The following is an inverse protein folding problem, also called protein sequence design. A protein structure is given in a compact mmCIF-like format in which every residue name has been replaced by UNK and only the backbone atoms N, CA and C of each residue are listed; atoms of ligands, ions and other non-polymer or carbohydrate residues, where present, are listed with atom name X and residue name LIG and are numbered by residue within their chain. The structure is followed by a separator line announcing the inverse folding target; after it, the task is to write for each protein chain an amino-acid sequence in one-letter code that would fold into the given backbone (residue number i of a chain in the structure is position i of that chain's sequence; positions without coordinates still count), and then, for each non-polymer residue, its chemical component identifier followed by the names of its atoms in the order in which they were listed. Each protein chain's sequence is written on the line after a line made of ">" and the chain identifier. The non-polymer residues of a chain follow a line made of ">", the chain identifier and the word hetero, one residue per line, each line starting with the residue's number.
data_IF_080850188662
#
_entry.id   IF_080850188662
#
_cell.length_a   1.000
_cell.length_b   1.000
_cell.length_c   1.000
_cell.angle_alpha   90.00
_cell.angle_beta   90.00
_cell.angle_gamma   90.00
#
_symmetry.space_group_name_H-M   'P 1'
#
loop_
_entity.id
_entity.type
_entity.pdbx_description
1 polymer ?
#
# COMPACT_ATOMS: atom_id res chain seq x y z
N UNK A 1 -8.96 15.41 -29.47
CA UNK A 1 -8.68 13.91 -28.81
C UNK A 1 -8.10 13.36 -27.63
N UNK A 2 -7.90 14.37 -26.78
CA UNK A 2 -6.96 14.12 -25.63
C UNK A 2 -6.19 12.35 -25.88
N UNK A 3 -4.88 12.35 -25.90
CA UNK A 3 -3.93 11.40 -25.78
C UNK A 3 -4.41 11.19 -24.07
N UNK A 4 -4.68 9.61 -24.38
CA UNK A 4 -4.98 8.87 -23.04
C UNK A 4 -3.66 9.03 -21.54
N UNK A 5 -4.14 10.20 -20.60
CA UNK A 5 -2.88 10.44 -19.57
C UNK A 5 -3.09 9.54 -18.97
N UNK A 6 -3.90 8.20 -18.58
CA UNK A 6 -2.74 7.23 -17.79
C UNK A 6 -2.03 6.09 -18.56
N UNK A 7 -2.02 6.51 -20.10
CA UNK A 7 -1.20 5.66 -20.71
C UNK A 7 0.34 6.58 -20.89
N UNK A 8 0.22 8.02 -21.12
CA UNK A 8 1.11 9.06 -20.80
C UNK A 8 1.88 8.99 -19.51
N UNK A 9 1.28 8.24 -18.52
CA UNK A 9 1.76 8.23 -17.13
C UNK A 9 2.18 6.74 -17.09
N UNK A 10 1.84 5.84 -18.11
CA UNK A 10 2.43 4.30 -17.61
C UNK A 10 4.31 4.58 -18.74
N UNK A 11 3.86 5.37 -19.90
CA UNK A 11 5.01 5.67 -20.75
C UNK A 11 5.87 6.45 -19.92
N UNK A 12 5.64 7.44 -19.12
CA UNK A 12 7.14 7.62 -18.41
C UNK A 12 7.23 6.94 -17.13
N UNK A 13 6.52 6.26 -16.84
CA UNK A 13 7.04 4.97 -15.33
C UNK A 13 8.06 4.09 -15.84
N UNK A 14 8.37 3.51 -17.07
CA UNK A 14 8.87 2.69 -17.94
C UNK A 14 9.79 3.79 -18.26
N UNK A 15 10.51 4.99 -18.14
CA UNK A 15 11.60 5.73 -18.48
C UNK A 15 12.07 6.09 -17.15
N UNK A 16 11.65 5.97 -16.11
CA UNK A 16 11.36 6.01 -14.71
C UNK A 16 12.37 5.16 -14.17
N UNK A 17 13.50 4.65 -14.18
CA UNK A 17 14.22 3.50 -13.46
C UNK A 17 13.85 3.25 -11.90
N UNK A 18 14.52 2.07 -11.63
CA UNK A 18 13.69 1.08 -10.02
C UNK A 18 13.34 2.63 -9.40
N UNK A 19 12.06 1.53 -8.83
CA UNK A 19 11.64 2.43 -7.77
C UNK A 19 11.82 2.20 -6.47
N UNK A 20 11.95 3.09 -5.90
CA UNK A 20 12.27 2.29 -4.78
C UNK A 20 11.47 2.36 -3.36
N UNK A 21 10.70 1.16 -2.92
CA UNK A 21 9.33 0.35 -1.49
C UNK A 21 10.28 1.04 -0.50
N UNK A 22 8.76 0.93 0.59
CA UNK A 22 8.53 0.74 1.76
C UNK A 22 7.81 0.04 1.91
N UNK A 23 7.92 -1.44 2.42
CA UNK A 23 7.00 -2.43 3.04
C UNK A 23 6.61 -2.11 4.57
N UNK A 24 5.72 -1.99 5.33
CA UNK A 24 5.19 -1.94 6.61
C UNK A 24 4.17 -2.94 6.59
N UNK A 25 4.47 -3.80 7.74
CA UNK A 25 3.36 -4.52 8.29
C UNK A 25 3.13 -4.37 9.53
N UNK A 26 1.77 -3.73 9.70
CA UNK A 26 1.20 -2.99 10.67
C UNK A 26 0.51 -4.70 11.37
N UNK A 27 0.82 -5.47 12.64
CA UNK A 27 0.66 -6.76 13.58
C UNK A 27 0.92 -6.76 14.30
N UNK A 28 0.12 -7.33 14.96
CA UNK A 28 0.24 -7.49 16.59
C UNK A 28 1.09 -9.13 17.26
N UNK A 29 1.25 -9.66 16.11
CA UNK A 29 1.28 -11.35 16.09
C UNK A 29 2.05 -12.08 15.24
N UNK A 30 2.52 -10.90 14.00
CA UNK A 30 3.46 -11.55 12.73
C UNK A 30 5.08 -11.32 13.64
N UNK A 31 6.00 -12.03 13.33
CA UNK A 31 7.28 -11.92 13.51
C UNK A 31 8.15 -11.48 11.66
N UNK A 32 9.33 -11.40 11.50
CA UNK A 32 9.55 -10.94 10.48
C UNK A 32 9.22 -12.27 9.24
N UNK A 33 9.88 -13.65 10.47
CA UNK A 33 10.00 -14.70 9.73
C UNK A 33 8.30 -15.06 8.91
N UNK A 34 7.60 -14.93 10.62
CA UNK A 34 6.06 -15.18 9.52
C UNK A 34 5.29 -14.30 8.75
N UNK A 35 6.19 -13.32 8.72
CA UNK A 35 5.20 -11.89 7.58
C UNK A 35 5.42 -12.11 6.14
N UNK A 36 4.83 -12.81 5.93
CA UNK A 36 4.66 -13.73 4.55
C UNK A 36 3.99 -12.50 3.44
N UNK A 37 3.31 -11.59 3.46
CA UNK A 37 3.17 -10.52 2.64
C UNK A 37 4.00 -9.30 2.19
N UNK A 38 5.08 -9.56 3.77
CA UNK A 38 6.25 -8.52 3.49
C UNK A 38 7.29 -9.83 2.03
N UNK A 39 7.37 -10.92 2.25
CA UNK A 39 7.99 -11.83 1.43
C UNK A 39 7.40 -11.85 0.08
N UNK A 40 6.01 -11.97 0.13
CA UNK A 40 5.46 -11.28 -0.86
C UNK A 40 5.73 -10.56 -1.80
N UNK A 41 5.56 -9.41 -1.20
CA UNK A 41 5.38 -8.37 -1.61
C UNK A 41 6.91 -7.92 -1.85
N UNK A 42 8.33 -8.17 -1.25
CA UNK A 42 9.95 -8.44 -2.05
C UNK A 42 10.11 -8.88 -2.91
N UNK A 43 9.59 -9.76 -3.06
CA UNK A 43 9.65 -11.34 -4.57
C UNK A 43 8.91 -10.24 -5.49
N UNK A 44 7.87 -10.01 -5.45
CA UNK A 44 6.73 -9.38 -6.52
C UNK A 44 7.97 -8.03 -7.02
N UNK A 45 8.12 -7.27 -5.53
CA UNK A 45 8.86 -5.57 -6.12
C UNK A 45 10.19 -6.29 -7.01
N UNK A 46 10.98 -7.02 -6.78
CA UNK A 46 12.33 -7.37 -7.35
C UNK A 46 12.47 -7.76 -8.37
N UNK A 47 11.32 -8.95 -8.53
CA UNK A 47 10.71 -9.50 -9.93
C UNK A 47 10.83 -8.92 -10.67
N UNK A 48 9.92 -7.53 -10.48
CA UNK A 48 9.22 -5.96 -11.59
C UNK A 48 9.89 -5.46 -11.49
N UNK A 49 11.61 -5.54 -11.23
CA UNK A 49 12.54 -4.54 -11.69
C UNK A 49 13.07 -3.54 -10.78
N UNK A 50 12.18 -3.45 -9.62
CA UNK A 50 12.57 -2.74 -8.36
C UNK A 50 12.80 -3.09 -7.50
N UNK A 51 13.14 -1.87 -6.01
CA UNK A 51 13.60 -2.44 -4.83
C UNK A 51 13.05 -2.20 -3.90
N UNK A 52 13.03 -3.23 -2.51
CA UNK A 52 12.78 -2.90 -1.55
C UNK A 52 13.88 -1.74 -0.48
N UNK A 53 13.78 -0.68 -0.44
CA UNK A 53 14.56 -0.19 0.19
C UNK A 53 14.59 0.27 1.85
N UNK A 54 13.53 0.04 2.14
CA UNK A 54 13.13 -0.58 3.57
C UNK A 54 12.23 -1.46 3.87
N UNK A 55 11.88 -2.61 5.29
CA UNK A 55 11.28 -3.33 5.69
C UNK A 55 10.78 -2.95 7.82
N UNK A 56 9.27 -2.35 7.59
CA UNK A 56 9.21 -2.21 9.18
C UNK A 56 7.91 -3.17 9.47
N UNK A 57 8.09 -3.47 10.59
CA UNK A 57 7.05 -4.56 11.34
C UNK A 57 6.60 -4.00 12.59
N UNK A 58 5.81 -3.27 12.95
CA UNK A 58 5.28 -2.45 13.89
C UNK A 58 4.07 -3.15 14.39
N UNK A 59 3.66 -2.42 15.55
CA UNK A 59 2.54 -2.69 16.04
C UNK A 59 1.00 -1.65 15.77
N UNK A 60 -0.20 -2.01 15.65
CA UNK A 60 -0.93 -1.46 15.48
C UNK A 60 -1.54 -0.49 16.28
N UNK A 61 -0.43 0.57 16.50
CA UNK A 61 -0.84 1.92 16.99
C UNK A 61 -0.47 3.28 16.50
N UNK A 62 -1.18 3.88 16.33
CA UNK A 62 -1.52 5.38 15.70
C UNK A 62 -0.31 5.90 15.53
N UNK A 63 0.50 6.19 16.75
CA UNK A 63 1.59 6.75 17.13
C UNK A 63 2.99 6.15 16.15
N UNK A 64 2.80 4.86 16.00
CA UNK A 64 4.08 3.84 15.37
C UNK A 64 3.66 4.00 13.68
N UNK A 65 2.52 3.89 13.84
CA UNK A 65 1.93 4.16 12.16
C UNK A 65 2.33 5.14 11.68
N UNK A 66 2.13 6.51 12.22
CA UNK A 66 2.47 7.84 12.25
C UNK A 66 3.60 7.90 11.94
N UNK A 67 4.59 7.73 12.99
CA UNK A 67 5.92 7.70 13.24
C UNK A 67 6.71 7.14 11.98
N UNK A 68 6.42 5.80 11.47
CA UNK A 68 6.90 5.13 10.60
C UNK A 68 6.71 6.03 9.17
N UNK A 69 5.24 6.44 8.80
CA UNK A 69 5.20 7.28 7.64
C UNK A 69 6.17 8.58 7.71
N UNK A 70 6.39 9.01 8.83
CA UNK A 70 7.03 10.30 9.24
C UNK A 70 8.42 9.94 8.65
N UNK A 71 9.20 8.83 9.23
CA UNK A 71 10.59 8.49 8.93
C UNK A 71 11.14 7.86 7.50
N UNK A 72 9.84 7.42 6.83
CA UNK A 72 9.91 6.51 5.77
C UNK A 72 10.09 7.73 4.57
N UNK A 73 9.24 8.99 5.37
CA UNK A 73 9.26 9.98 3.96
C UNK A 73 10.63 10.46 4.09
N UNK A 74 11.40 10.78 4.95
CA UNK A 74 13.05 10.94 5.29
C UNK A 74 13.55 10.51 4.71
N UNK A 75 13.56 9.32 3.90
CA UNK A 75 14.42 8.01 3.15
C UNK A 75 14.40 8.36 1.44
N UNK A 76 14.56 7.83 0.56
CA UNK A 76 15.13 7.56 -0.78
C UNK A 76 13.70 6.62 -0.93
N UNK A 77 12.94 6.53 0.01
CA UNK A 77 11.59 6.06 -0.26
C UNK A 77 10.67 7.09 -1.63
N UNK A 78 10.26 6.07 -2.16
CA UNK A 78 8.96 6.68 -3.57
C UNK A 78 7.70 6.37 -3.22
N UNK A 79 7.45 5.06 -2.80
CA UNK A 79 6.49 4.26 -2.29
C UNK A 79 6.37 3.84 -1.51
N UNK A 80 5.51 3.83 -0.57
CA UNK A 80 5.23 3.39 1.04
C UNK A 80 4.32 2.40 0.78
N UNK A 81 3.92 1.22 0.95
CA UNK A 81 2.98 0.04 1.49
C UNK A 81 2.30 -0.63 2.55
N UNK A 82 1.87 0.10 3.47
CA UNK A 82 0.74 -0.20 4.35
C UNK A 82 0.30 -1.87 4.26
N UNK A 83 0.50 -2.73 5.53
CA UNK A 83 -1.00 -3.53 5.25
C UNK A 83 -1.30 -4.04 6.88
N UNK A 84 -1.95 -4.44 7.28
CA UNK A 84 -2.77 -4.44 8.28
C UNK A 84 -3.29 -3.66 8.64
N UNK A 85 -3.99 -3.81 10.22
CA UNK A 85 -4.65 -3.01 10.68
C UNK A 85 -5.92 -1.97 11.02
N UNK A 86 -6.28 -2.69 9.55
CA UNK A 86 -7.72 -1.95 8.61
C UNK A 86 -8.73 -2.29 8.90
N UNK A 87 -9.18 -3.17 9.98
CA UNK A 87 -10.79 -4.09 10.67
C UNK A 87 -11.36 -3.13 10.92
N UNK A 88 -12.06 -2.74 11.12
CA UNK A 88 -13.28 -2.07 11.98
C UNK A 88 -13.61 -2.57 13.98
N UNK A 89 -12.49 -3.14 13.86
CA UNK A 89 -12.10 -3.14 15.44
C UNK A 89 -11.49 -1.91 16.17
N UNK A 90 -11.64 -1.61 17.64
CA UNK A 90 -11.12 -0.36 18.47
C UNK A 90 -9.82 -0.70 18.07
N UNK A 91 -9.54 -1.49 18.02
CA UNK A 91 -7.37 -1.89 18.11
C UNK A 91 -7.35 -1.55 16.47
N UNK A 92 -7.98 -1.80 15.25
CA UNK A 92 -7.48 -1.57 13.91
C UNK A 92 -7.48 0.47 13.70
N UNK A 93 -6.52 0.59 13.53
CA UNK A 93 -5.88 2.17 14.10
C UNK A 93 -5.02 2.45 12.42
N UNK A 94 -5.03 1.81 11.61
CA UNK A 94 -3.71 2.13 10.39
C UNK A 94 -4.66 3.03 9.55
N UNK A 95 -5.67 2.62 9.23
CA UNK A 95 -6.52 3.03 7.99
C UNK A 95 -7.33 4.91 8.57
N UNK A 96 -6.99 5.21 9.79
CA UNK A 96 -7.40 5.95 10.18
C UNK A 96 -6.38 7.49 10.81
N UNK A 97 -5.38 6.61 11.29
CA UNK A 97 -4.12 7.01 11.36
C UNK A 97 -3.65 7.67 9.95
N UNK A 98 -3.57 7.12 9.06
CA UNK A 98 -2.77 7.21 7.24
C UNK A 98 -3.59 8.22 6.72
N UNK A 99 -4.95 7.85 6.39
CA UNK A 99 -6.05 8.68 5.97
C UNK A 99 -6.23 10.22 6.16
N UNK A 100 -5.59 10.10 7.96
CA UNK A 100 -5.68 11.53 8.48
C UNK A 100 -4.14 12.27 8.04
N UNK A 101 -3.62 11.72 7.65
CA UNK A 101 -2.37 12.43 6.95
C UNK A 101 -2.23 12.87 6.03
N UNK A 102 -2.55 12.06 4.94
CA UNK A 102 -2.16 12.45 3.17
C UNK A 102 -2.94 13.43 2.76
N UNK A 103 -1.84 14.27 2.37
CA UNK A 103 -2.49 15.34 1.47
C UNK A 103 -2.98 15.89 0.42
N UNK A 104 -3.35 14.47 -0.69
CA UNK A 104 -3.44 14.37 -1.54
C UNK A 104 -4.39 12.55 -1.29
N UNK A 105 -5.48 12.86 -1.23
CA UNK A 105 -6.19 11.31 -1.38
C UNK A 105 -6.38 11.04 -2.82
N UNK A 106 -6.51 9.40 -3.12
CA UNK A 106 -6.91 9.21 -3.63
C UNK A 106 -7.50 7.73 -4.01
N UNK A 107 -9.21 8.64 -3.73
CA UNK A 107 -10.03 7.68 -3.31
C UNK A 107 -10.71 6.36 -4.04
N UNK A 108 -10.36 6.82 -5.54
CA UNK A 108 -10.80 5.41 -6.53
C UNK A 108 -9.54 4.04 -6.18
N UNK A 109 -8.67 4.35 -5.51
CA UNK A 109 -7.73 2.94 -4.77
C UNK A 109 -8.36 2.00 -3.91
N UNK A 110 -8.99 3.08 -2.94
CA UNK A 110 -10.27 2.25 -1.88
C UNK A 110 -11.74 1.49 -2.30
N UNK A 111 -12.24 2.93 -3.50
CA UNK A 111 -13.17 2.16 -4.59
C UNK A 111 -12.93 1.06 -5.03
N UNK A 112 -12.14 0.65 -6.37
CA UNK A 112 -11.53 -0.08 -7.23
C UNK A 112 -11.38 -1.50 -6.38
N UNK A 113 -10.10 -1.39 -5.18
CA UNK A 113 -9.75 -2.26 -4.48
C UNK A 113 -11.34 -2.62 -3.62
N UNK A 114 -12.01 -2.51 -2.87
CA UNK A 114 -13.75 -2.68 -2.66
C UNK A 114 -14.21 -3.66 -3.72
N UNK A 115 -14.33 -3.07 -5.10
CA UNK A 115 -15.19 -3.33 -6.29
C UNK A 115 -14.42 -4.59 -6.55
N UNK A 116 -13.45 -5.17 -6.68
CA UNK A 116 -12.55 -6.24 -7.12
C UNK A 116 -12.54 -7.24 -6.06
N UNK A 117 -12.59 -6.55 -4.53
CA UNK A 117 -12.85 -7.26 -3.54
C UNK A 117 -14.16 -8.27 -3.56
N UNK A 118 -14.89 -7.75 -4.14
CA UNK A 118 -16.61 -8.24 -4.31
C UNK A 118 -16.61 -9.65 -4.84
N UNK A 119 -15.63 -9.78 -6.22
CA UNK A 119 -15.30 -10.97 -6.75
C UNK A 119 -15.35 -12.01 -5.57
N UNK A 120 -14.29 -11.37 -4.53
CA UNK A 120 -13.52 -12.90 -4.18
C UNK A 120 -14.61 -12.62 -2.30
N UNK A 121 -14.68 -11.86 -1.96
CA UNK A 121 -15.29 -11.50 -0.58
C UNK A 121 -17.23 -11.23 -0.44
N UNK A 122 -17.78 -10.66 -1.49
CA UNK A 122 -18.77 -10.25 -1.62
C UNK A 122 -19.10 -9.50 -0.60
N UNK A 123 -20.44 -9.50 -0.02
CA UNK A 123 -20.93 -8.31 0.93
C UNK A 123 -19.34 -7.95 1.67
N UNK A 124 -18.63 -8.39 2.00
CA UNK A 124 -17.61 -8.69 2.97
C UNK A 124 -16.80 -7.28 2.99
N UNK A 125 -17.18 -7.30 1.40
CA UNK A 125 -15.68 -6.28 0.95
C UNK A 125 -16.28 -4.78 1.25
N UNK A 126 -17.43 -4.74 1.77
CA UNK A 126 -17.89 -2.95 2.20
C UNK A 126 -17.16 -3.18 3.49
N UNK A 127 -16.23 -3.93 4.46
CA UNK A 127 -15.98 -3.95 5.82
C UNK A 127 -14.44 -3.65 5.30
N UNK A 128 -13.72 -3.58 4.15
CA UNK A 128 -12.23 -3.30 3.85
C UNK A 128 -12.39 -2.08 3.76
N UNK A 129 -11.35 -1.52 4.58
CA UNK A 129 -10.69 -0.24 4.64
C UNK A 129 -9.52 -0.04 3.89
N UNK A 130 -9.71 0.07 2.69
CA UNK A 130 -8.02 0.10 1.97
C UNK A 130 -8.08 1.94 1.52
N UNK A 131 -6.66 2.46 1.75
CA UNK A 131 -6.33 3.81 1.34
C UNK A 131 -5.33 3.65 0.05
N UNK A 132 -5.08 5.20 -0.61
CA UNK A 132 -4.09 5.53 -0.89
C UNK A 132 -3.61 7.37 -1.35
N UNK A 133 -2.78 7.63 -1.30
CA UNK A 133 -2.70 9.29 -1.37
C UNK A 133 -1.30 9.69 -1.32
N UNK A 134 -0.97 10.96 -1.55
CA UNK A 134 0.07 11.57 -1.57
C UNK A 134 0.52 11.55 -0.24
N UNK A 135 1.34 11.78 0.22
CA UNK A 135 1.82 12.75 1.80
C UNK A 135 3.30 12.88 1.79
N UNK A 136 3.63 14.55 1.78
CA UNK A 136 5.07 15.15 1.40
C UNK A 136 5.48 15.06 0.68
N UNK A 137 4.77 14.06 -0.41
CA UNK A 137 5.53 13.59 -1.80
C UNK A 137 5.78 12.70 -2.28
N UNK A 138 5.21 11.60 -1.27
CA UNK A 138 5.60 10.48 -1.69
C UNK A 138 4.01 9.35 -1.98
N UNK A 139 4.18 8.73 -2.77
CA UNK A 139 3.02 7.76 -2.74
C UNK A 139 2.60 6.41 -1.45
N UNK A 140 1.69 6.79 -0.73
CA UNK A 140 1.24 6.08 0.31
C UNK A 140 0.07 5.00 0.00
N UNK A 141 0.00 3.45 0.11
CA UNK A 141 -1.02 2.78 -0.21
C UNK A 141 -1.14 2.16 1.26
N UNK A 142 -2.61 1.95 1.48
CA UNK A 142 -2.52 1.06 2.74
C UNK A 142 -4.13 0.06 2.41
N UNK A 143 -3.14 -1.38 2.87
CA UNK A 143 -4.51 -2.53 2.54
C UNK A 143 -4.43 -3.90 3.74
N UNK A 144 -5.55 -4.10 3.62
CA UNK A 144 -5.91 -5.08 4.72
C UNK A 144 -5.03 -6.49 5.27
N UNK A 145 -4.75 -6.82 5.66
CA UNK A 145 -3.17 -7.79 6.29
C UNK A 145 -3.48 -9.00 5.71
N UNK A 146 -4.78 -9.14 4.99
CA UNK A 146 -4.82 -11.05 4.46
C UNK A 146 -4.02 -10.65 2.78
N UNK A 147 -3.14 -11.82 3.12
CA UNK A 147 -2.49 -12.47 1.49
C UNK A 147 -3.16 -11.74 0.59
N UNK A 148 -4.65 -12.00 0.20
CA UNK A 148 -5.37 -12.35 -1.00
C UNK A 148 -5.67 -10.60 -0.95
N UNK A 149 -5.23 -10.01 0.05
CA UNK A 149 -5.99 -8.32 0.09
C UNK A 149 -4.99 -8.00 -0.25
N UNK A 150 -3.70 -8.03 -0.31
CA UNK A 150 -2.13 -7.55 -0.62
C UNK A 150 -2.19 -7.81 -2.28
N UNK A 151 -1.95 -9.54 -2.30
CA UNK A 151 -2.04 -9.82 -3.84
C UNK A 151 -2.43 -9.16 -4.88
N UNK A 152 -4.17 -8.97 -4.22
CA UNK A 152 -4.97 -8.44 -5.17
C UNK A 152 -4.70 -6.91 -5.01
N UNK A 153 -4.50 -5.83 -4.21
CA UNK A 153 -3.92 -4.36 -4.49
C UNK A 153 -2.80 -4.64 -5.40
N UNK A 154 -1.75 -5.22 -5.08
CA UNK A 154 -0.67 -5.41 -6.03
C UNK A 154 -0.72 -5.56 -7.17
N UNK A 155 -0.94 -6.63 -7.76
CA UNK A 155 -1.37 -7.10 -9.01
C UNK A 155 -2.42 -6.43 -9.72
N UNK A 156 -3.76 -5.62 -9.10
CA UNK A 156 -4.28 -5.36 -9.63
C UNK A 156 -4.42 -3.93 -10.01
N UNK A 157 -4.13 -3.57 -9.23
CA UNK A 157 -4.07 -1.44 -8.98
C UNK A 157 -2.36 -1.03 -9.07
N UNK A 158 -1.49 -1.78 -7.94
CA UNK A 158 -0.39 -0.79 -7.93
C UNK A 158 0.57 -1.12 -8.90
N UNK A 159 1.25 -2.70 -9.61
CA UNK A 159 1.92 -3.05 -10.08
C UNK A 159 1.85 -2.52 -11.46
N UNK A 160 0.26 -2.40 -11.84
CA UNK A 160 0.04 -2.30 -13.69
C UNK A 160 0.18 -0.31 -13.95
N UNK A 161 0.28 0.66 -12.74
CA UNK A 161 0.47 1.79 -12.88
C UNK A 161 1.84 2.27 -12.51
N UNK A 162 2.77 1.53 -12.06
CA UNK A 162 4.58 1.26 -12.03
C UNK A 162 5.35 0.66 -12.95
N UNK A 163 4.64 -0.11 -13.71
CA UNK A 163 5.30 -1.14 -14.85
C UNK A 163 5.06 -0.05 -16.30
#
# INVERSE_FOLDING_TARGET
>A
MSKDSAAEHREKAAVMGQVAFAVVTVSDSRTPETDVNHHYLQEQIVANGHRVAAYRLIKDEPDQVAGVLDDLCATETQIILFNGGTGISPRDTTYDALSGKLEKTLPGFGELFRMLSWDQVGAAAMLSRATAGVYRGRMVFSTPGSPKAVALAWEKLILPEIS
#
